data_IF_447574737947
#
_entry.id   IF_447574737947
#
_cell.length_a   1.000
_cell.length_b   1.000
_cell.length_c   1.000
_cell.angle_alpha   90.00
_cell.angle_beta   90.00
_cell.angle_gamma   90.00
#
_symmetry.space_group_name_H-M   'P 1'
#
loop_
_entity.id
_entity.type
_entity.pdbx_description
1 polymer ?
#
# COMPACT_ATOMS: atom_id res chain seq x y z
N UNK A 1 -7.81 0.47 15.71
CA UNK A 1 -6.19 0.66 16.67
C UNK A 1 -6.81 -0.63 17.27
N UNK A 2 -5.85 -1.24 18.09
CA UNK A 2 -6.32 -2.76 18.77
C UNK A 2 -4.69 -2.97 20.22
N UNK A 3 -5.06 -3.80 20.74
CA UNK A 3 -4.10 -3.85 21.41
C UNK A 3 -2.12 -4.44 21.28
N UNK A 4 -1.71 -4.42 21.23
CA UNK A 4 -0.20 -5.09 20.41
C UNK A 4 0.37 -6.18 21.61
N UNK A 5 1.23 -6.62 21.45
CA UNK A 5 1.79 -7.80 22.04
C UNK A 5 2.15 -7.35 23.23
N UNK A 6 2.17 -6.39 23.71
CA UNK A 6 2.80 -5.47 24.83
C UNK A 6 1.40 -5.41 25.86
N UNK A 7 0.53 -5.85 25.28
CA UNK A 7 -0.63 -4.91 26.39
C UNK A 7 -1.31 -3.54 25.93
N UNK A 8 -0.72 -2.52 25.08
CA UNK A 8 -0.61 -1.28 24.46
C UNK A 8 -1.41 -1.38 23.65
N UNK A 9 -2.69 -0.17 23.82
CA UNK A 9 -3.54 0.55 22.76
C UNK A 9 -2.28 0.81 21.37
N UNK A 10 -2.46 0.70 20.11
CA UNK A 10 -1.63 0.72 18.52
C UNK A 10 -2.44 0.96 17.82
N UNK A 11 -1.51 0.85 16.38
CA UNK A 11 -2.07 1.28 15.41
C UNK A 11 -1.31 -0.28 15.05
N UNK A 12 -2.26 -1.29 14.51
CA UNK A 12 -1.58 -2.75 14.77
C UNK A 12 -1.74 -3.02 13.02
N UNK A 13 -2.78 -2.06 12.44
CA UNK A 13 -2.69 -2.28 10.83
C UNK A 13 -3.19 -1.12 10.33
N UNK A 14 -2.47 -1.25 8.94
CA UNK A 14 -2.52 -0.22 8.54
C UNK A 14 -2.72 -0.89 6.78
N UNK A 15 -3.94 -0.09 6.36
CA UNK A 15 -3.74 -0.17 4.77
C UNK A 15 -4.21 0.49 4.13
N UNK A 16 -2.77 0.65 3.09
CA UNK A 16 -2.21 1.83 2.14
C UNK A 16 -3.40 1.15 0.83
N UNK A 17 -4.23 2.59 0.27
CA UNK A 17 -5.27 2.44 -1.00
C UNK A 17 -4.11 3.57 -2.11
N UNK A 18 -3.07 3.11 -2.12
CA UNK A 18 -2.79 4.37 -3.16
C UNK A 18 -3.23 4.56 -4.61
N UNK A 19 -3.97 5.59 -4.86
CA UNK A 19 -4.56 5.75 -6.19
C UNK A 19 -3.63 6.27 -7.11
N UNK A 20 -3.59 6.11 -8.46
CA UNK A 20 -2.09 6.74 -9.37
C UNK A 20 -2.79 6.81 -10.96
N UNK A 21 -2.58 7.92 -11.44
CA UNK A 21 -2.81 8.21 -12.91
C UNK A 21 -1.25 8.08 -13.84
N UNK A 22 -1.57 7.35 -14.68
CA UNK A 22 -0.63 7.16 -15.70
C UNK A 22 -0.99 8.40 -16.90
N UNK A 23 -0.29 8.87 -17.81
CA UNK A 23 -0.33 9.07 -18.91
C UNK A 23 0.46 8.96 -19.88
N UNK A 24 0.34 9.45 -21.34
CA UNK A 24 1.29 9.01 -22.23
C UNK A 24 0.54 7.62 -22.70
N UNK A 25 1.57 7.44 -23.93
CA UNK A 25 1.00 6.27 -25.22
C UNK A 25 0.82 5.15 -24.60
N UNK A 26 1.62 4.84 -23.87
CA UNK A 26 1.75 3.75 -23.31
C UNK A 26 1.17 3.84 -21.53
N UNK A 27 0.19 3.02 -21.59
CA UNK A 27 -0.16 2.76 -19.73
C UNK A 27 -0.18 1.04 -19.31
N UNK A 28 0.68 1.38 -17.84
CA UNK A 28 0.67 -0.26 -17.64
C UNK A 28 -0.73 -0.70 -17.29
N UNK A 29 -0.42 -2.38 -17.94
CA UNK A 29 -1.44 -2.81 -17.34
C UNK A 29 -2.04 -3.50 -15.66
N UNK A 30 -2.80 -3.69 -15.84
CA UNK A 30 -2.84 -4.22 -13.85
C UNK A 30 -1.97 -4.85 -13.06
N UNK A 31 -1.54 -5.99 -14.00
CA UNK A 31 0.11 -6.71 -13.01
C UNK A 31 0.85 -6.08 -13.34
N UNK A 32 1.45 -5.10 -13.85
CA UNK A 32 2.07 -3.97 -13.30
C UNK A 32 2.33 -2.74 -12.34
N UNK A 33 0.86 -2.64 -12.42
CA UNK A 33 0.79 -1.78 -11.05
C UNK A 33 0.94 -2.74 -10.16
N UNK A 34 0.69 -3.53 -9.81
CA UNK A 34 0.27 -4.38 -8.84
C UNK A 34 2.06 -4.33 -8.65
N UNK A 35 2.74 -4.93 -9.48
CA UNK A 35 4.14 -5.40 -9.34
C UNK A 35 4.78 -3.84 -8.53
N UNK A 36 4.88 -3.10 -9.61
CA UNK A 36 5.30 -1.82 -8.80
C UNK A 36 5.01 -0.94 -7.25
N UNK A 37 3.54 -1.72 -7.27
CA UNK A 37 3.16 -1.49 -5.65
C UNK A 37 3.91 -2.20 -5.17
N UNK A 38 4.15 -3.74 -5.46
CA UNK A 38 4.73 -4.74 -4.22
C UNK A 38 6.30 -4.18 -4.22
N UNK A 39 6.85 -4.08 -5.11
CA UNK A 39 8.75 -3.58 -5.23
C UNK A 39 8.75 -2.68 -4.14
N UNK A 40 7.97 -1.33 -4.62
CA UNK A 40 7.93 -0.43 -3.64
C UNK A 40 7.53 -0.25 -2.03
N UNK A 41 6.34 -0.94 -1.92
CA UNK A 41 6.59 -1.74 -0.81
C UNK A 41 7.48 -2.87 0.26
N UNK A 42 8.21 -3.45 -0.79
CA UNK A 42 9.31 -4.63 -0.14
C UNK A 42 10.74 -3.71 0.28
N UNK A 43 10.48 -2.72 -0.37
CA UNK A 43 11.80 -1.52 0.04
C UNK A 43 11.27 -0.15 1.06
N UNK A 44 9.84 -0.30 1.68
CA UNK A 44 9.84 0.56 1.97
C UNK A 44 10.44 0.94 3.88
N UNK A 45 11.21 1.83 3.93
CA UNK A 45 11.69 1.77 5.09
C UNK A 45 10.61 2.42 6.47
N UNK A 46 9.17 2.97 5.90
CA UNK A 46 8.34 2.98 7.29
C UNK A 46 8.04 1.92 7.43
N UNK A 47 7.45 0.80 6.54
CA UNK A 47 6.89 -0.11 6.62
C UNK A 47 7.83 -1.00 7.72
N UNK A 48 8.97 -1.16 7.14
CA UNK A 48 10.26 -1.88 7.99
C UNK A 48 10.47 -0.90 9.15
N UNK A 49 10.24 -0.39 9.93
CA UNK A 49 10.31 0.77 10.74
C UNK A 49 9.04 0.52 12.34
N UNK A 50 8.19 0.08 11.35
CA UNK A 50 6.92 0.09 12.39
C UNK A 50 6.29 -1.56 12.72
N UNK A 51 6.05 -1.38 13.93
CA UNK A 51 5.48 -3.35 14.23
C UNK A 51 3.86 -3.19 13.56
N UNK A 52 3.25 -2.40 12.68
CA UNK A 52 2.00 -2.33 12.57
C UNK A 52 2.29 -3.31 11.19
N UNK A 53 1.54 -4.52 11.21
CA UNK A 53 1.12 -5.02 9.70
C UNK A 53 0.42 -4.06 8.58
N UNK A 54 1.66 -3.57 7.54
CA UNK A 54 1.11 -2.41 6.74
C UNK A 54 0.99 -3.32 5.19
N UNK A 55 -0.47 -2.91 5.07
CA UNK A 55 -0.82 -3.94 3.45
C UNK A 55 -1.32 -2.72 2.92
N UNK A 56 -0.35 -3.04 0.82
CA UNK A 56 -0.35 -2.20 0.19
C UNK A 56 -1.86 -2.97 -0.81
N UNK A 57 -2.60 -1.92 -0.46
CA UNK A 57 -3.97 -2.47 -1.62
C UNK A 57 -4.26 -1.23 -2.95
N UNK A 58 -3.86 -1.31 -3.75
CA UNK A 58 -3.28 -0.64 -5.19
C UNK A 58 -5.06 -0.57 -5.82
N UNK A 59 -5.50 1.03 -5.83
CA UNK A 59 -6.82 0.62 -6.67
C UNK A 59 -6.33 0.90 -8.50
N UNK A 60 -6.87 -0.16 -8.88
CA UNK A 60 -6.27 0.00 -10.46
C UNK A 60 -7.40 0.13 -11.40
N UNK A 61 -8.50 0.52 -11.10
CA UNK A 61 -9.57 1.62 -11.87
C UNK A 61 -9.25 2.63 -10.57
N UNK A 62 -9.32 3.70 -10.97
CA UNK A 62 -9.78 4.96 -10.17
C UNK A 62 -11.33 5.78 -10.28
N UNK A 63 -12.29 5.90 -9.42
CA UNK A 63 -13.56 6.22 -9.99
C UNK A 63 -13.60 6.97 -11.07
N UNK A 64 -14.32 7.23 -11.77
CA UNK A 64 -14.65 7.43 -12.33
C UNK A 64 -15.37 9.18 -11.83
N UNK A 65 -14.43 10.21 -11.99
CA UNK A 65 -14.91 11.64 -11.59
C UNK A 65 -16.22 12.19 -12.22
#
# INVERSE_FOLDING_TARGET
MARNDNGKLAMTLVTLRPEVRFSGDRLPTDDEIRRMHHAAHEECFIASSVRSEVRCEPVLEPPRG
#
